data_IF_167551071809
#
_entry.id   IF_167551071809
#
_cell.length_a   1.000
_cell.length_b   1.000
_cell.length_c   1.000
_cell.angle_alpha   90.00
_cell.angle_beta   90.00
_cell.angle_gamma   90.00
#
_symmetry.space_group_name_H-M   'P 1'
#
loop_
_entity.id
_entity.type
_entity.pdbx_description
1 polymer ?
#
# COMPACT_ATOMS: atom_id res chain seq x y z
N UNK A 1 28.12 -3.20 30.45
CA UNK A 1 27.27 -2.20 31.50
C UNK A 1 26.76 -1.19 30.39
N UNK A 2 25.63 -1.30 29.74
CA UNK A 2 24.76 0.02 29.30
C UNK A 2 23.63 -0.59 27.80
N UNK A 3 23.07 -1.56 28.35
CA UNK A 3 22.04 -1.33 27.72
C UNK A 3 20.77 -0.67 28.56
N UNK A 4 20.66 0.78 27.76
CA UNK A 4 19.74 1.48 28.47
C UNK A 4 19.21 2.71 27.36
N UNK A 5 19.88 2.61 26.22
CA UNK A 5 19.22 3.49 24.86
C UNK A 5 18.26 3.56 24.05
N UNK A 6 17.30 2.81 24.22
CA UNK A 6 16.60 1.82 22.92
C UNK A 6 14.88 2.44 23.44
N UNK A 7 14.18 2.94 24.14
CA UNK A 7 12.96 3.50 23.66
C UNK A 7 12.75 4.98 24.38
N UNK A 8 13.49 6.13 24.98
CA UNK A 8 13.55 7.41 24.79
C UNK A 8 13.57 8.10 23.81
N UNK A 9 14.67 8.07 22.90
CA UNK A 9 15.33 8.41 21.80
C UNK A 9 14.58 8.06 20.63
N UNK A 10 13.95 6.79 20.57
CA UNK A 10 13.17 6.50 19.21
C UNK A 10 11.50 7.71 19.08
N UNK A 11 10.98 7.47 20.55
CA UNK A 11 10.07 8.11 21.12
C UNK A 11 10.11 9.87 20.47
N UNK A 12 11.17 10.39 20.69
CA UNK A 12 11.92 11.59 20.97
C UNK A 12 11.92 12.33 19.61
N UNK A 13 12.74 10.87 18.56
CA UNK A 13 12.75 11.75 17.32
C UNK A 13 11.56 11.41 16.18
N UNK A 14 10.83 10.62 16.57
CA UNK A 14 9.02 9.87 16.59
C UNK A 14 8.71 11.33 15.92
N UNK A 15 7.92 11.97 17.48
CA UNK A 15 7.62 12.89 18.14
C UNK A 15 8.06 14.21 17.05
N UNK A 16 9.59 15.01 16.89
CA UNK A 16 9.75 15.65 16.14
C UNK A 16 9.58 15.49 14.38
N UNK A 17 9.81 14.34 14.37
CA UNK A 17 9.25 14.08 12.95
C UNK A 17 7.77 14.31 12.36
N UNK A 18 6.56 13.86 13.39
CA UNK A 18 5.63 14.13 13.30
C UNK A 18 5.13 15.80 13.37
N UNK A 19 5.64 16.56 14.36
CA UNK A 19 5.88 18.17 14.36
C UNK A 19 6.41 18.59 13.29
N UNK A 20 6.90 18.07 12.46
CA UNK A 20 7.85 18.35 11.10
C UNK A 20 9.25 19.27 11.48
N UNK A 21 9.59 19.15 12.74
CA UNK A 21 10.54 19.80 13.61
C UNK A 21 11.74 19.38 12.55
N UNK A 22 11.95 18.39 12.34
CA UNK A 22 12.72 17.39 11.42
C UNK A 22 12.36 16.98 10.33
N UNK A 23 13.29 16.91 9.44
CA UNK A 23 13.29 16.24 7.96
C UNK A 23 13.36 14.43 8.14
N UNK A 24 12.30 13.78 7.33
CA UNK A 24 12.37 12.40 6.99
C UNK A 24 14.69 11.87 6.95
N UNK A 25 14.99 12.57 6.31
CA UNK A 25 15.96 12.85 5.89
C UNK A 25 17.26 12.89 7.10
N UNK A 26 16.62 13.64 8.15
CA UNK A 26 17.14 14.02 9.16
C UNK A 26 16.97 13.23 10.59
N UNK A 27 15.83 12.45 10.60
CA UNK A 27 15.55 11.14 10.79
C UNK A 27 16.18 9.93 10.85
N UNK A 28 16.69 9.91 9.74
CA UNK A 28 17.05 8.37 9.55
C UNK A 28 18.73 9.02 9.77
N UNK A 29 19.49 9.88 9.55
CA UNK A 29 20.53 10.11 10.11
C UNK A 29 20.80 10.31 11.12
N UNK A 30 20.08 11.03 12.38
CA UNK A 30 20.21 10.62 13.66
C UNK A 30 19.78 9.33 14.58
N UNK A 31 19.32 8.59 13.48
CA UNK A 31 19.02 7.02 13.95
C UNK A 31 20.46 6.74 13.78
N UNK A 32 21.40 7.18 13.09
CA UNK A 32 22.53 6.16 12.92
C UNK A 32 23.05 5.43 12.02
N UNK A 33 24.28 5.15 11.52
CA UNK A 33 24.95 4.94 10.27
C UNK A 33 24.30 3.01 9.71
N UNK A 34 23.83 2.38 10.83
CA UNK A 34 22.98 1.35 10.51
C UNK A 34 21.81 1.27 9.59
N UNK A 35 20.92 2.68 9.99
CA UNK A 35 20.03 2.95 9.37
C UNK A 35 20.17 3.44 8.04
N UNK A 36 21.04 3.98 7.87
CA UNK A 36 21.50 4.77 6.81
C UNK A 36 22.33 4.12 5.91
N UNK A 37 22.87 3.06 5.98
CA UNK A 37 23.50 1.93 4.89
C UNK A 37 22.31 0.88 4.95
N UNK A 38 20.89 0.80 5.14
CA UNK A 38 19.77 0.13 4.93
C UNK A 38 18.85 0.53 4.28
N UNK A 39 18.87 2.27 4.46
CA UNK A 39 18.18 3.41 3.10
C UNK A 39 18.89 2.87 1.65
N UNK A 40 20.03 3.24 1.86
CA UNK A 40 20.86 3.16 0.63
C UNK A 40 20.70 2.06 0.10
N UNK A 41 20.68 0.82 0.59
CA UNK A 41 20.49 -0.46 0.27
C UNK A 41 18.90 -0.81 -0.54
N UNK A 42 18.26 -0.11 0.16
CA UNK A 42 16.58 0.22 -0.53
C UNK A 42 16.48 0.79 -1.34
N UNK A 43 17.43 1.94 -1.23
CA UNK A 43 17.33 2.98 -2.65
C UNK A 43 17.81 2.42 -3.96
N UNK A 44 19.02 1.59 -3.75
CA UNK A 44 19.86 0.92 -4.66
C UNK A 44 18.72 -0.30 -5.34
N UNK A 45 18.07 -1.03 -4.65
CA UNK A 45 16.71 -2.34 -4.59
C UNK A 45 15.61 -1.59 -5.67
N UNK A 46 15.18 -0.18 -5.11
CA UNK A 46 13.86 0.00 -5.46
C UNK A 46 14.07 0.85 -6.25
N UNK A 47 15.14 1.66 -6.73
CA UNK A 47 15.79 2.67 -7.72
C UNK A 47 15.65 3.98 -7.87
N UNK A 48 15.53 4.14 -6.55
CA UNK A 48 15.26 5.84 -5.99
C UNK A 48 16.74 6.43 -5.94
N UNK A 49 16.36 7.88 -6.29
CA UNK A 49 17.53 8.17 -5.68
C UNK A 49 18.02 8.74 -4.18
N UNK A 50 19.16 8.57 -3.83
CA UNK A 50 18.97 8.70 -2.32
C UNK A 50 19.06 10.07 -1.99
N UNK A 51 18.18 10.66 -1.12
CA UNK A 51 18.15 11.78 -0.44
C UNK A 51 16.47 12.32 -1.60
N UNK A 52 16.21 11.69 -2.23
CA UNK A 52 14.64 11.93 -2.79
C UNK A 52 13.55 11.87 -1.74
N UNK A 53 13.22 12.56 -1.69
CA UNK A 53 12.09 12.83 -0.45
C UNK A 53 10.79 11.71 -0.27
N UNK A 54 10.02 11.87 -1.59
CA UNK A 54 9.23 10.30 -1.47
C UNK A 54 9.64 9.43 -1.46
N UNK A 55 11.05 8.67 -2.08
CA UNK A 55 12.03 7.76 -1.37
C UNK A 55 11.99 7.15 0.16
N UNK A 56 12.42 8.77 0.93
CA UNK A 56 12.87 9.01 2.11
C UNK A 56 11.37 8.45 3.20
N UNK A 57 10.34 9.24 2.64
CA UNK A 57 8.92 9.20 3.08
C UNK A 57 9.11 7.55 3.07
N UNK A 58 8.75 6.84 1.83
CA UNK A 58 8.48 5.62 2.07
C UNK A 58 9.42 4.84 2.78
N UNK A 59 11.00 4.85 2.71
CA UNK A 59 11.47 4.10 3.79
C UNK A 59 11.18 4.46 5.05
N UNK A 60 10.74 5.25 5.52
CA UNK A 60 10.87 5.46 7.41
C UNK A 60 9.33 4.87 7.27
N UNK A 61 8.32 5.13 6.75
CA UNK A 61 6.72 4.49 6.58
C UNK A 61 7.29 3.03 6.74
N UNK A 62 7.47 2.11 6.03
CA UNK A 62 8.54 1.13 6.39
C UNK A 62 8.50 0.72 7.82
N UNK A 63 9.72 1.69 8.06
CA UNK A 63 10.28 1.40 9.33
C UNK A 63 9.61 1.51 10.87
N UNK A 64 8.34 2.61 10.73
CA UNK A 64 7.45 3.44 11.85
C UNK A 64 6.24 2.63 11.57
N UNK A 65 6.01 1.68 10.41
CA UNK A 65 4.28 1.05 10.56
C UNK A 65 4.64 -0.31 9.62
N UNK A 66 5.98 -0.81 9.44
CA UNK A 66 5.71 -2.20 9.33
C UNK A 66 5.72 -3.14 10.63
N UNK A 67 4.80 -3.93 10.07
CA UNK A 67 4.37 -5.14 11.11
C UNK A 67 5.27 -5.67 12.22
N UNK A 68 6.31 -5.26 12.27
CA UNK A 68 7.36 -5.81 13.55
C UNK A 68 8.43 -5.10 13.66
N UNK A 69 7.49 -3.73 14.59
CA UNK A 69 7.58 -3.04 16.09
C UNK A 69 6.55 -3.27 16.59
N UNK A 70 6.97 -4.54 17.44
CA UNK A 70 6.07 -4.30 18.63
C UNK A 70 4.63 -4.03 19.35
N UNK A 71 3.52 -4.41 18.66
CA UNK A 71 2.43 -4.95 19.14
C UNK A 71 2.26 -5.12 21.02
N UNK A 72 3.45 -4.15 21.71
CA UNK A 72 3.42 -4.36 23.36
C UNK A 72 3.32 -3.05 23.93
N UNK A 73 2.02 -2.19 24.19
CA UNK A 73 1.70 -1.18 25.26
C UNK A 73 1.62 -0.03 25.21
N UNK A 74 0.83 0.49 24.26
CA UNK A 74 -0.14 1.60 24.11
C UNK A 74 -1.22 1.82 25.47
N UNK A 75 -1.25 2.96 26.15
CA UNK A 75 -1.90 2.97 27.59
C UNK A 75 -3.33 3.04 27.07
N UNK A 76 -3.86 2.91 27.35
CA UNK A 76 -5.61 2.38 27.37
C UNK A 76 -6.47 3.78 27.09
N UNK A 77 -5.71 4.49 27.85
CA UNK A 77 -6.60 5.86 27.56
C UNK A 77 -6.30 6.58 26.39
N UNK A 78 -5.16 6.45 25.44
CA UNK A 78 -4.90 6.61 24.24
C UNK A 78 -5.96 5.95 23.00
N UNK A 79 -6.17 5.01 23.46
CA UNK A 79 -7.07 3.89 22.62
C UNK A 79 -8.41 4.54 22.77
N UNK A 80 -8.99 5.31 23.42
CA UNK A 80 -10.28 5.82 23.87
C UNK A 80 -10.55 7.11 22.79
N UNK A 81 -9.94 7.56 23.16
CA UNK A 81 -9.56 8.95 22.15
C UNK A 81 -9.29 8.88 20.55
N UNK A 82 -8.50 8.07 20.27
CA UNK A 82 -8.63 7.43 18.44
C UNK A 82 -9.90 7.03 18.11
N UNK A 83 -10.42 6.25 18.91
CA UNK A 83 -11.98 5.68 18.82
C UNK A 83 -12.98 6.39 18.35
N UNK A 84 -13.03 7.38 19.27
CA UNK A 84 -14.16 8.28 18.47
C UNK A 84 -13.98 8.90 17.58
N UNK A 85 -12.93 8.99 17.15
CA UNK A 85 -12.83 10.36 15.57
C UNK A 85 -12.31 9.47 14.50
N UNK A 86 -12.43 8.30 14.42
CA UNK A 86 -12.02 7.54 13.04
C UNK A 86 -13.15 6.74 13.06
N UNK A 87 -14.16 7.48 12.33
CA UNK A 87 -15.03 6.55 11.91
C UNK A 87 -15.53 6.23 10.26
N UNK A 88 -13.90 5.79 10.16
CA UNK A 88 -13.65 5.15 8.84
C UNK A 88 -12.79 4.40 8.81
N UNK A 89 -13.01 2.69 10.06
CA UNK A 89 -12.63 1.80 10.22
C UNK A 89 -11.63 1.15 8.50
N UNK A 90 -10.67 1.68 8.09
CA UNK A 90 -10.27 0.90 7.35
C UNK A 90 -10.56 -0.72 7.07
N UNK A 91 -11.54 -0.71 6.50
CA UNK A 91 -11.96 -2.51 6.13
C UNK A 91 -10.34 -3.31 5.79
N UNK A 92 -9.88 -3.55 7.29
CA UNK A 92 -9.14 -4.69 6.60
C UNK A 92 -9.03 -5.64 5.46
N UNK A 93 -8.06 -6.23 4.93
CA UNK A 93 -8.31 -6.71 3.60
C UNK A 93 -8.94 -8.39 3.91
N UNK A 94 -10.21 -8.57 4.10
CA UNK A 94 -10.76 -9.61 4.49
C UNK A 94 -10.56 -10.87 3.33
N UNK A 95 -9.80 -10.71 2.50
CA UNK A 95 -9.72 -12.32 1.46
C UNK A 95 -8.20 -11.83 0.80
N UNK A 96 -7.62 -13.26 1.11
CA UNK A 96 -6.32 -13.47 0.01
C UNK A 96 -6.56 -12.89 -1.47
N UNK A 97 -5.72 -12.98 -1.96
CA UNK A 97 -5.40 -12.60 -3.79
C UNK A 97 -5.94 -13.66 -4.39
N UNK A 98 -6.37 -14.73 -3.88
CA UNK A 98 -6.76 -15.78 -4.74
C UNK A 98 -8.25 -16.37 -4.23
N UNK A 99 -8.59 -15.95 -3.07
CA UNK A 99 -10.10 -16.14 -2.72
C UNK A 99 -10.52 -15.03 -3.52
N UNK A 100 -9.92 -13.64 -3.47
CA UNK A 100 -10.81 -12.38 -4.15
C UNK A 100 -10.69 -12.63 -5.82
N UNK A 101 -10.06 -13.48 -6.11
CA UNK A 101 -10.24 -13.87 -7.60
C UNK A 101 -11.47 -14.91 -7.73
N UNK A 102 -11.27 -15.63 -7.07
CA UNK A 102 -11.77 -16.63 -7.12
C UNK A 102 -13.79 -16.11 -7.10
N UNK A 103 -13.62 -15.47 -6.15
CA UNK A 103 -14.99 -14.95 -5.80
C UNK A 103 -15.60 -13.85 -7.24
N UNK A 104 -14.20 -13.19 -7.82
CA UNK A 104 -14.88 -12.25 -8.91
C UNK A 104 -15.14 -13.36 -10.10
N UNK A 105 -14.27 -14.14 -10.23
CA UNK A 105 -14.66 -14.88 -11.69
C UNK A 105 -16.27 -15.68 -11.68
N UNK A 106 -17.42 -15.52 -10.13
CA UNK A 106 -18.55 -16.11 -10.32
C UNK A 106 -19.24 -14.80 -10.50
N UNK A 107 -18.58 -13.63 -10.60
CA UNK A 107 -19.38 -12.30 -10.95
C UNK A 107 -19.44 -11.79 -12.05
N UNK A 108 -20.09 -12.48 -13.14
CA UNK A 108 -19.96 -11.79 -14.75
C UNK A 108 -20.28 -10.41 -14.93
N UNK A 109 -21.23 -9.87 -13.69
CA UNK A 109 -21.47 -8.54 -13.92
C UNK A 109 -20.13 -7.47 -13.67
N UNK A 110 -19.40 -7.60 -12.55
CA UNK A 110 -18.47 -7.26 -12.11
C UNK A 110 -17.20 -7.60 -13.37
N UNK A 111 -17.16 -8.39 -13.95
CA UNK A 111 -16.22 -8.92 -14.90
C UNK A 111 -16.47 -7.96 -15.77
N UNK A 112 -17.81 -7.53 -16.56
CA UNK A 112 -18.21 -6.96 -17.87
C UNK A 112 -18.06 -5.60 -17.03
N UNK A 113 -18.44 -4.45 -16.30
CA UNK A 113 -18.39 -3.78 -15.75
C UNK A 113 -16.49 -3.34 -15.54
N UNK A 114 -15.77 -4.77 -15.44
CA UNK A 114 -14.25 -4.06 -14.77
C UNK A 114 -13.66 -4.10 -16.22
N UNK A 115 -14.20 -5.00 -17.46
CA UNK A 115 -13.44 -4.87 -18.78
C UNK A 115 -13.46 -3.09 -19.44
N UNK A 116 -14.43 -2.11 -18.96
CA UNK A 116 -14.98 -0.89 -19.69
C UNK A 116 -14.45 0.44 -18.53
N UNK A 117 -14.50 -0.13 -17.55
CA UNK A 117 -14.45 1.22 -16.29
C UNK A 117 -12.54 1.56 -16.19
N UNK A 118 -12.99 3.00 -16.97
CA UNK A 118 -11.62 4.03 -16.79
C UNK A 118 -11.46 3.81 -15.16
N UNK A 119 -12.33 4.55 -14.30
CA UNK A 119 -11.71 4.50 -12.66
C UNK A 119 -11.24 3.20 -12.40
N UNK A 120 -11.58 1.91 -12.79
CA UNK A 120 -10.67 0.90 -12.53
C UNK A 120 -9.40 1.06 -13.03
N UNK A 121 -9.34 1.35 -14.04
CA UNK A 121 -7.76 1.49 -14.88
C UNK A 121 -7.08 3.09 -14.10
N UNK A 122 -7.55 3.96 -13.61
CA UNK A 122 -6.79 4.84 -12.89
C UNK A 122 -6.05 4.61 -11.31
N UNK A 123 -7.60 4.06 -10.63
CA UNK A 123 -6.99 3.87 -9.45
C UNK A 123 -6.01 2.71 -9.42
N UNK A 124 -6.28 1.46 -10.17
CA UNK A 124 -5.17 0.20 -10.34
C UNK A 124 -3.87 1.10 -10.63
N UNK A 125 -3.52 1.97 -11.15
CA UNK A 125 -2.39 2.47 -11.40
C UNK A 125 -1.71 3.44 -10.42
N UNK A 126 -2.79 4.08 -10.13
CA UNK A 126 -2.41 4.86 -8.79
C UNK A 126 -1.89 3.93 -7.93
N UNK A 127 -2.73 3.29 -7.64
CA UNK A 127 -2.25 2.07 -6.43
C UNK A 127 -1.05 1.49 -6.64
N UNK A 128 -0.50 0.75 -7.77
CA UNK A 128 0.58 0.50 -7.84
C UNK A 128 1.63 1.18 -7.92
N UNK A 129 1.38 2.29 -8.10
CA UNK A 129 2.22 3.77 -7.98
C UNK A 129 2.33 4.27 -6.71
N UNK A 130 1.60 4.40 -5.59
CA UNK A 130 1.18 4.38 -4.06
C UNK A 130 1.02 3.30 -3.39
N UNK A 131 1.51 2.05 -3.62
CA UNK A 131 1.17 0.75 -2.67
C UNK A 131 0.80 1.24 -0.97
N UNK A 132 1.10 2.68 -0.99
CA UNK A 132 0.69 2.73 0.95
C UNK A 132 -0.51 3.95 0.54
N UNK A 133 -0.87 3.94 -0.35
CA UNK A 133 -1.56 5.01 -0.60
C UNK A 133 -3.04 5.02 -0.31
N UNK A 134 -3.79 5.70 1.09
CA UNK A 134 -5.26 6.00 1.10
C UNK A 134 -6.14 5.78 0.07
N UNK A 135 -7.54 5.45 0.29
CA UNK A 135 -8.38 5.45 -0.73
C UNK A 135 -8.86 6.73 -0.81
N UNK A 136 -8.81 7.97 0.37
CA UNK A 136 -9.27 8.68 0.60
C UNK A 136 -8.54 10.54 -0.17
N UNK A 137 -6.75 9.55 -0.42
CA UNK A 137 -5.80 10.19 -1.00
C UNK A 137 -5.93 9.97 -2.64
N UNK A 138 -6.19 8.85 -2.83
CA UNK A 138 -7.00 8.48 -4.37
C UNK A 138 -7.74 9.18 -5.07
N UNK A 139 -8.56 9.17 -4.54
CA UNK A 139 -10.08 10.23 -4.40
C UNK A 139 -10.06 11.47 -5.01
N UNK A 140 -9.11 11.56 -4.22
CA UNK A 140 -8.87 13.50 -4.34
C UNK A 140 -7.90 13.37 -5.37
N UNK A 141 -6.77 12.83 -5.51
CA UNK A 141 -5.59 12.92 -6.71
C UNK A 141 -6.10 12.54 -8.18
N UNK A 142 -7.15 11.92 -7.89
CA UNK A 142 -7.72 11.42 -9.44
C UNK A 142 -8.81 12.12 -9.83
N UNK A 143 -9.52 12.93 -8.53
CA UNK A 143 -10.56 13.46 -9.01
C UNK A 143 -11.77 12.32 -9.18
N UNK A 144 -11.95 11.41 -8.41
CA UNK A 144 -12.57 9.98 -8.16
C UNK A 144 -13.59 10.20 -7.39
N UNK A 145 -14.97 9.87 -7.24
CA UNK A 145 -15.63 9.69 -6.16
C UNK A 145 -14.92 8.76 -5.30
N UNK A 146 -15.05 8.53 -3.78
CA UNK A 146 -14.83 7.69 -2.88
C UNK A 146 -15.42 6.21 -3.19
N UNK A 147 -16.71 6.42 -3.84
CA UNK A 147 -17.46 4.93 -4.02
C UNK A 147 -16.77 3.84 -5.25
N UNK A 148 -16.40 5.28 -6.41
CA UNK A 148 -15.60 4.20 -7.18
C UNK A 148 -14.23 4.06 -6.81
N UNK A 149 -13.71 4.73 -6.14
CA UNK A 149 -12.56 4.21 -5.45
C UNK A 149 -12.65 2.66 -4.57
N UNK A 150 -13.69 2.53 -3.63
CA UNK A 150 -13.81 1.52 -3.16
C UNK A 150 -14.31 0.21 -4.00
N UNK A 151 -15.40 0.37 -4.68
CA UNK A 151 -15.62 -0.40 -5.71
C UNK A 151 -14.29 -1.06 -6.82
N UNK A 152 -13.29 -0.32 -7.11
CA UNK A 152 -12.16 -0.86 -7.43
C UNK A 152 -10.93 -0.96 -6.96
N UNK A 153 -10.75 -0.56 -5.74
CA UNK A 153 -9.77 -0.89 -5.05
C UNK A 153 -9.09 -1.90 -5.06
N UNK A 154 -9.76 -2.94 -4.87
CA UNK A 154 -9.20 -4.45 -5.17
C UNK A 154 -8.72 -4.87 -6.23
N UNK A 155 -8.91 -4.01 -7.61
CA UNK A 155 -8.39 -4.89 -8.68
C UNK A 155 -6.96 -5.23 -8.91
N UNK A 156 -5.73 -4.36 -7.96
CA UNK A 156 -4.64 -5.20 -7.47
C UNK A 156 -4.53 -6.48 -7.82
N UNK A 157 -5.45 -7.34 -6.40
CA UNK A 157 -5.41 -8.11 -5.78
C UNK A 157 -5.71 -9.07 -6.66
N UNK A 158 -6.86 -8.48 -7.69
CA UNK A 158 -7.92 -9.64 -8.26
C UNK A 158 -6.24 -9.97 -9.43
N UNK A 159 -5.44 -8.99 -10.01
CA UNK A 159 -4.66 -9.13 -11.07
C UNK A 159 -3.74 -10.48 -10.15
N UNK A 160 -3.26 -10.19 -8.86
CA UNK A 160 -2.38 -10.85 -8.76
C UNK A 160 -2.67 -12.39 -8.22
N UNK A 161 -3.99 -12.56 -8.02
CA UNK A 161 -4.64 -13.96 -7.96
C UNK A 161 -4.81 -14.37 -9.30
N UNK A 162 -4.94 -13.74 -10.74
CA UNK A 162 -5.40 -14.13 -11.63
C UNK A 162 -4.12 -14.67 -12.35
N UNK A 163 -3.01 -13.56 -12.36
CA UNK A 163 -2.33 -13.92 -13.21
C UNK A 163 -0.45 -14.23 -12.45
N UNK A 164 -0.62 -14.40 -11.29
CA UNK A 164 0.60 -15.24 -10.81
C UNK A 164 0.10 -15.93 -9.22
N UNK A 165 -0.75 -16.69 -9.63
CA UNK A 165 -1.21 -17.71 -8.63
C UNK A 165 -1.42 -17.54 -7.38
N UNK A 166 -1.67 -15.69 -6.88
CA UNK A 166 -1.23 -15.27 -5.77
C UNK A 166 -0.26 -14.46 -5.25
N UNK A 167 0.63 -14.74 -6.26
CA UNK A 167 2.21 -14.19 -6.08
C UNK A 167 2.05 -12.31 -6.21
N UNK A 168 2.70 -11.82 -5.71
CA UNK A 168 3.18 -10.44 -5.93
C UNK A 168 3.43 -9.77 -7.43
N UNK A 169 2.54 -9.03 -8.12
CA UNK A 169 2.69 -8.43 -9.73
C UNK A 169 3.04 -7.15 -9.94
N UNK A 170 4.55 -6.85 -9.97
CA UNK A 170 4.64 -5.67 -10.70
C UNK A 170 4.73 -5.64 -12.34
N UNK A 171 3.83 -4.80 -12.19
CA UNK A 171 3.58 -4.63 -13.90
C UNK A 171 5.25 -4.10 -14.58
N UNK A 172 5.54 -4.39 -15.06
CA UNK A 172 7.03 -4.10 -15.35
C UNK A 172 6.84 -2.77 -16.20
N UNK A 173 5.97 -2.01 -16.63
CA UNK A 173 5.81 -0.44 -16.57
C UNK A 173 4.43 -0.02 -16.17
N UNK A 174 4.63 1.02 -15.58
CA UNK A 174 3.54 1.68 -14.53
C UNK A 174 2.82 3.06 -15.42
N UNK A 175 2.10 2.05 -16.65
CA UNK A 175 1.52 2.87 -17.86
C UNK A 175 0.04 2.90 -18.10
N UNK A 176 -1.00 3.33 -18.21
CA UNK A 176 -2.34 3.74 -18.76
C UNK A 176 -2.45 2.26 -19.42
N UNK A 177 -2.40 2.27 -20.38
CA UNK A 177 -2.55 1.28 -21.42
C UNK A 177 -1.60 -0.21 -21.25
N UNK A 178 -0.71 -0.34 -20.19
CA UNK A 178 -0.27 -1.43 -19.62
C UNK A 178 -1.13 -2.19 -18.63
N UNK A 179 -1.46 -0.94 -17.78
CA UNK A 179 -2.58 -1.36 -16.59
C UNK A 179 -3.79 -1.67 -17.23
N UNK A 180 -4.57 -1.59 -18.45
CA UNK A 180 -5.71 -1.57 -18.73
C UNK A 180 -5.74 -2.99 -20.02
N UNK A 181 -4.34 -3.27 -20.29
CA UNK A 181 -4.00 -4.70 -20.80
C UNK A 181 -4.23 -5.98 -19.84
N UNK A 182 -3.53 -5.38 -18.37
CA UNK A 182 -2.97 -6.56 -17.63
C UNK A 182 -4.47 -6.89 -16.61
N UNK A 183 -5.27 -5.60 -16.81
CA UNK A 183 -6.88 -6.01 -16.18
C UNK A 183 -7.62 -6.75 -17.37
N UNK A 184 -7.38 -6.75 -18.47
CA UNK A 184 -8.10 -7.72 -19.31
C UNK A 184 -7.89 -8.88 -19.04
N UNK A 185 -6.55 -9.21 -19.35
CA UNK A 185 -5.85 -10.61 -19.67
C UNK A 185 -6.40 -11.35 -18.00
N UNK A 186 -6.52 -10.81 -16.88
CA UNK A 186 -7.07 -11.18 -15.84
C UNK A 186 -8.50 -11.81 -15.74
N UNK A 187 -8.86 -10.96 -16.16
CA UNK A 187 -10.53 -10.79 -16.75
C UNK A 187 -10.71 -11.97 -17.63
N UNK A 188 -9.87 -12.26 -18.70
CA UNK A 188 -9.99 -13.58 -19.98
C UNK A 188 -9.59 -14.81 -18.82
N UNK A 189 -9.08 -14.84 -18.15
CA UNK A 189 -8.26 -15.75 -17.34
C UNK A 189 -9.71 -16.17 -16.40
N UNK A 190 -9.61 -15.28 -15.60
CA UNK A 190 -11.10 -15.64 -15.11
C UNK A 190 -12.17 -16.36 -15.71
N UNK A 191 -12.73 -15.32 -16.92
CA UNK A 191 -14.17 -16.28 -18.02
C UNK A 191 -13.24 -17.40 -18.51
N UNK A 192 -12.14 -17.81 -19.04
CA UNK A 192 -11.69 -19.10 -19.11
C UNK A 192 -11.75 -20.16 -18.48
N UNK A 193 -11.94 -19.82 -17.20
CA UNK A 193 -11.41 -20.88 -16.05
C UNK A 193 -12.65 -21.52 -15.70
N UNK A 194 -13.81 -20.80 -16.50
CA UNK A 194 -15.26 -21.70 -16.27
C UNK A 194 -15.51 -22.67 -17.43
N UNK A 195 -14.20 -23.24 -18.26
CA UNK A 195 -14.82 -24.22 -19.40
C UNK A 195 -14.63 -25.23 -19.27
N UNK A 196 -13.96 -25.80 -17.94
CA UNK A 196 -13.47 -26.96 -17.68
C UNK A 196 -14.47 -27.55 -16.54
N UNK A 197 -15.39 -28.06 -16.72
CA UNK A 197 -16.74 -28.78 -16.10
C UNK A 197 -16.87 -30.36 -16.50
#
# INVERSE_FOLDING_TARGET
MNEQRTSVDMKELNEKLDHEEITNMQYITLQGQELIDEYKKWCSVFGFEEGDEDGTEQFINEIRYSDGADNENWPTEVIKEIDMNNNDKGEERQFTSMELFNNWKMDAKKLKALKISENAIRITLWRYQNPLGAKATCAKTLDITRNNVKKWWDVRYFIEGALADGAHVHPIRLEYEVIKHTILEAVEKAERSETIG
#
